data_IF_347311302688
#
_entry.id   IF_347311302688
#
_cell.length_a   1.000
_cell.length_b   1.000
_cell.length_c   1.000
_cell.angle_alpha   90.00
_cell.angle_beta   90.00
_cell.angle_gamma   90.00
#
_symmetry.space_group_name_H-M   'P 1'
#
loop_
_entity.id
_entity.type
_entity.pdbx_description
1 polymer ?
#
# COMPACT_ATOMS: atom_id res chain seq x y z
N UNK A 1 11.76 -11.32 -9.92
CA UNK A 1 11.20 -12.41 -9.17
C UNK A 1 11.11 -12.36 -7.62
N UNK A 2 12.13 -12.43 -7.05
CA UNK A 2 12.36 -12.26 -5.72
C UNK A 2 11.99 -10.72 -5.19
N UNK A 3 12.07 -9.72 -6.01
CA UNK A 3 11.16 -8.57 -5.36
C UNK A 3 10.02 -8.23 -5.22
N UNK A 4 8.99 -9.56 -6.10
CA UNK A 4 7.77 -9.41 -6.20
C UNK A 4 7.08 -10.49 -4.75
N UNK A 5 8.33 -11.30 -4.74
CA UNK A 5 7.25 -12.69 -3.47
C UNK A 5 7.69 -11.31 -1.87
N UNK A 6 8.63 -10.57 -1.86
CA UNK A 6 8.66 -9.88 -1.16
C UNK A 6 7.37 -8.48 -1.12
N UNK A 7 6.89 -8.61 -2.27
CA UNK A 7 5.93 -7.22 -1.87
C UNK A 7 4.67 -7.97 -1.63
N UNK A 8 4.46 -9.17 -2.02
CA UNK A 8 3.64 -10.24 -1.20
C UNK A 8 4.10 -10.88 0.26
N UNK A 9 4.94 -10.36 0.67
CA UNK A 9 4.87 -11.13 1.99
C UNK A 9 4.92 -9.61 2.83
N UNK A 10 4.68 -8.50 2.48
CA UNK A 10 4.60 -7.07 2.95
C UNK A 10 3.16 -7.43 3.12
N UNK A 11 2.34 -7.04 2.39
CA UNK A 11 0.84 -7.48 2.00
C UNK A 11 0.33 -8.04 3.29
N UNK A 12 1.06 -9.36 3.33
CA UNK A 12 0.52 -10.14 4.23
C UNK A 12 0.62 -9.90 5.52
N UNK A 13 1.97 -8.94 5.60
CA UNK A 13 2.04 -9.20 7.20
C UNK A 13 1.52 -8.00 7.25
N UNK A 14 1.52 -6.97 6.12
CA UNK A 14 0.58 -5.57 6.67
C UNK A 14 -1.10 -5.88 6.95
N UNK A 15 -1.48 -6.77 6.41
CA UNK A 15 -3.18 -7.30 6.54
C UNK A 15 -2.92 -7.98 8.26
N UNK A 16 -2.11 -8.66 8.08
CA UNK A 16 -2.20 -9.91 9.74
C UNK A 16 -1.90 -8.36 10.83
N UNK A 17 -1.28 -7.59 10.85
CA UNK A 17 -0.89 -6.30 11.70
C UNK A 17 -2.07 -5.50 11.51
N UNK A 18 -2.96 -4.91 10.72
CA UNK A 18 -3.75 -4.24 10.70
C UNK A 18 -5.13 -4.98 11.23
N UNK A 19 -5.14 -6.22 10.97
CA UNK A 19 -6.33 -7.21 11.39
C UNK A 19 -6.20 -7.31 12.89
N UNK A 20 -4.83 -7.60 13.64
CA UNK A 20 -4.69 -7.63 14.72
C UNK A 20 -4.53 -6.38 15.41
N UNK A 21 -4.70 -5.58 14.97
CA UNK A 21 -4.63 -4.53 16.16
C UNK A 21 -6.25 -3.93 15.93
N UNK A 22 -6.87 -3.94 14.82
CA UNK A 22 -8.36 -4.13 14.77
C UNK A 22 -9.16 -4.98 15.75
N UNK A 23 -8.57 -6.11 15.95
CA UNK A 23 -9.50 -6.99 16.85
C UNK A 23 -8.52 -6.96 18.37
N UNK A 24 -7.79 -6.24 18.56
CA UNK A 24 -6.68 -6.48 19.72
C UNK A 24 -7.58 -4.70 20.23
N UNK A 25 -7.86 -3.90 19.94
CA UNK A 25 -8.46 -2.60 20.13
C UNK A 25 -9.85 -2.52 20.42
N UNK A 26 -10.58 -3.26 20.93
CA UNK A 26 -12.09 -3.05 20.91
C UNK A 26 -12.84 -1.62 20.82
N UNK A 27 -11.84 -0.83 21.95
CA UNK A 27 -12.24 0.48 22.37
C UNK A 27 -12.03 1.77 21.04
N UNK A 28 -11.77 1.17 19.95
CA UNK A 28 -11.13 2.40 18.88
C UNK A 28 -12.46 3.28 18.44
N UNK A 29 -12.34 4.21 17.90
CA UNK A 29 -13.58 4.88 16.93
C UNK A 29 -13.60 4.04 15.77
N UNK A 30 -15.59 3.79 15.62
CA UNK A 30 -15.61 2.84 14.68
C UNK A 30 -14.89 3.32 13.13
N UNK A 31 -14.59 4.46 12.89
CA UNK A 31 -14.44 5.35 11.46
C UNK A 31 -13.24 4.39 11.62
N UNK A 32 -12.48 5.22 12.45
CA UNK A 32 -10.76 3.73 12.28
C UNK A 32 -11.04 2.30 12.42
N UNK A 33 -11.72 1.88 12.89
CA UNK A 33 -11.99 0.49 12.88
C UNK A 33 -12.04 -0.25 11.54
N UNK A 34 -13.05 1.00 11.04
CA UNK A 34 -13.35 0.67 9.51
C UNK A 34 -12.43 0.61 8.91
N UNK A 35 -11.67 1.66 9.09
CA UNK A 35 -10.66 1.64 7.97
C UNK A 35 -9.44 0.93 8.00
N UNK A 36 -9.87 -0.12 9.36
CA UNK A 36 -7.84 -0.86 9.44
C UNK A 36 -8.60 -1.98 8.96
N UNK A 37 -9.71 -2.80 8.98
CA UNK A 37 -10.67 -3.67 8.57
C UNK A 37 -10.13 -2.89 6.70
N UNK A 38 -11.01 -2.32 6.53
CA UNK A 38 -10.90 -1.86 4.95
C UNK A 38 -9.52 -1.85 4.36
N UNK A 39 -8.18 -1.74 4.87
CA UNK A 39 -7.14 -1.58 4.69
C UNK A 39 -6.53 -2.96 4.80
N UNK A 40 -6.66 -3.75 6.03
CA UNK A 40 -6.77 -5.28 5.87
C UNK A 40 -6.91 -5.94 4.91
N UNK A 41 -8.12 -5.92 4.61
CA UNK A 41 -9.13 -6.15 3.34
C UNK A 41 -8.31 -6.04 2.03
N UNK A 42 -8.24 -5.01 1.26
CA UNK A 42 -6.77 -4.25 0.44
C UNK A 42 -5.93 -5.16 0.75
N UNK A 43 -5.40 -5.08 1.97
CA UNK A 43 -3.94 -6.19 1.76
C UNK A 43 -4.00 -7.11 1.47
N UNK A 44 -4.85 -8.27 1.95
CA UNK A 44 -5.09 -9.19 1.62
C UNK A 44 -5.61 -10.16 0.17
N UNK A 45 -6.50 -8.50 -0.61
CA UNK A 45 -6.49 -8.76 -2.28
C UNK A 45 -5.32 -8.18 -2.69
N UNK A 46 -4.62 -7.42 -2.77
CA UNK A 46 -3.28 -7.29 -3.52
C UNK A 46 -2.50 -8.53 -3.06
N UNK A 47 -2.36 -9.18 -2.16
CA UNK A 47 -1.28 -10.47 -1.83
C UNK A 47 -1.82 -11.54 -2.78
N UNK A 48 -3.56 -11.66 -2.71
CA UNK A 48 -3.58 -12.59 -4.03
C UNK A 48 -3.17 -12.25 -5.28
N UNK A 49 -3.64 -10.93 -5.61
CA UNK A 49 -3.25 -10.44 -6.69
C UNK A 49 -1.96 -10.46 -7.04
N UNK A 50 -1.02 -10.60 -6.27
CA UNK A 50 0.40 -10.79 -6.50
C UNK A 50 0.47 -12.40 -6.73
N UNK A 51 0.16 -13.05 -6.31
CA UNK A 51 0.53 -14.27 -6.19
C UNK A 51 -0.14 -14.60 -7.99
N UNK A 52 -0.62 -14.35 -8.38
CA UNK A 52 -0.76 -14.58 -9.88
C UNK A 52 -0.53 -13.68 -11.01
N UNK A 53 -0.15 -13.99 -12.23
CA UNK A 53 1.12 -13.07 -13.13
C UNK A 53 -0.25 -11.85 -13.68
N UNK A 54 -1.42 -12.12 -14.10
CA UNK A 54 -2.41 -11.24 -14.22
C UNK A 54 -1.94 -9.70 -13.84
N UNK A 55 -1.84 -9.51 -12.61
CA UNK A 55 -1.87 -8.24 -11.99
C UNK A 55 -0.55 -7.27 -12.44
N UNK A 56 0.57 -7.94 -12.46
CA UNK A 56 2.14 -7.44 -13.13
C UNK A 56 1.95 -7.31 -14.59
N UNK A 57 1.46 -8.48 -15.59
CA UNK A 57 1.19 -8.27 -16.71
C UNK A 57 0.32 -7.23 -17.40
N UNK A 58 -0.80 -7.31 -16.19
CA UNK A 58 -2.03 -5.79 -16.54
C UNK A 58 -1.06 -4.40 -16.50
N UNK A 59 -0.32 -4.68 -15.58
CA UNK A 59 0.56 -3.32 -14.99
C UNK A 59 1.87 -2.41 -16.11
N UNK A 60 2.59 -3.89 -16.85
CA UNK A 60 3.53 -3.58 -17.87
C UNK A 60 2.66 -3.47 -19.07
N UNK A 61 1.59 -3.79 -19.18
CA UNK A 61 1.29 -3.53 -20.68
C UNK A 61 0.49 -1.94 -20.40
N UNK A 62 -0.25 -1.27 -19.22
CA UNK A 62 -0.74 0.01 -18.71
C UNK A 62 0.47 0.98 -18.75
N UNK A 63 1.75 0.63 -18.71
CA UNK A 63 2.77 1.60 -18.43
C UNK A 63 3.91 1.13 -19.67
N UNK A 64 3.85 0.13 -20.69
CA UNK A 64 4.74 0.19 -21.40
C UNK A 64 4.66 1.10 -23.16
N UNK A 65 3.15 1.25 -23.07
CA UNK A 65 2.86 2.88 -23.90
C UNK A 65 2.68 4.15 -23.35
N UNK A 66 2.55 3.57 -21.93
CA UNK A 66 2.51 5.15 -21.07
C UNK A 66 3.30 5.90 -20.17
N UNK A 67 4.73 5.58 -20.71
CA UNK A 67 5.94 6.27 -19.88
C UNK A 67 6.05 7.35 -19.22
N UNK A 68 5.11 8.18 -19.75
CA UNK A 68 5.00 9.61 -18.77
C UNK A 68 3.53 9.85 -17.90
N UNK A 69 3.63 8.55 -17.50
CA UNK A 69 2.46 8.04 -16.51
C UNK A 69 2.99 7.80 -15.32
N UNK A 70 4.39 6.99 -15.48
CA UNK A 70 5.34 6.32 -14.47
C UNK A 70 5.30 7.73 -13.28
N UNK A 71 5.26 9.00 -13.29
CA UNK A 71 5.32 10.06 -12.42
C UNK A 71 3.81 9.72 -11.43
N UNK A 72 3.05 9.13 -12.13
CA UNK A 72 1.96 9.30 -10.62
C UNK A 72 2.07 8.50 -10.02
N UNK A 73 2.23 7.19 -9.98
CA UNK A 73 2.80 6.84 -9.03
C UNK A 73 3.44 6.98 -8.04
N UNK A 74 4.34 8.03 -8.06
CA UNK A 74 5.66 8.97 -7.53
C UNK A 74 4.89 9.76 -6.71
N UNK A 75 3.92 10.41 -7.39
CA UNK A 75 2.98 11.75 -6.77
C UNK A 75 2.51 11.10 -6.02
N UNK A 76 1.74 10.27 -5.96
CA UNK A 76 0.67 9.53 -5.12
C UNK A 76 1.08 8.93 -3.32
N UNK A 77 2.46 8.26 -3.80
CA UNK A 77 3.24 8.29 -2.99
C UNK A 77 3.54 9.26 -2.28
N UNK A 78 4.55 10.26 -2.86
CA UNK A 78 4.86 11.57 -2.19
C UNK A 78 3.58 12.43 -1.48
N UNK A 79 2.34 12.43 -2.15
CA UNK A 79 0.92 13.07 -1.43
C UNK A 79 0.37 11.94 0.04
N UNK A 80 0.69 10.73 0.23
CA UNK A 80 0.35 9.52 1.30
C UNK A 80 1.44 10.02 2.02
N UNK A 81 2.84 10.14 1.82
CA UNK A 81 3.58 10.43 3.36
C UNK A 81 3.63 11.07 3.54
N UNK A 82 3.17 12.89 2.42
CA UNK A 82 3.35 14.09 3.35
C UNK A 82 1.73 14.20 3.95
N UNK A 83 0.61 13.60 3.61
CA UNK A 83 -0.64 13.76 4.39
C UNK A 83 -0.02 12.72 6.08
N UNK A 84 0.14 11.61 5.45
CA UNK A 84 0.87 11.07 7.23
C UNK A 84 1.09 11.63 7.82
N UNK A 85 2.40 12.33 7.82
CA UNK A 85 3.21 12.90 8.74
C UNK A 85 2.24 14.35 8.87
N UNK A 86 1.33 14.91 8.66
CA UNK A 86 1.01 16.12 8.53
C UNK A 86 -0.02 15.69 9.90
N UNK A 87 -1.07 14.75 9.44
CA UNK A 87 -1.95 13.88 9.89
C UNK A 87 -2.11 13.51 11.35
N UNK A 88 -0.49 13.21 11.87
CA UNK A 88 0.03 12.78 12.73
C UNK A 88 0.39 13.69 13.60
N UNK A 89 1.67 14.72 12.55
CA UNK A 89 1.55 16.23 13.92
C UNK A 89 0.82 16.79 14.28
N UNK A 90 -0.69 16.71 13.25
CA UNK A 90 -1.48 17.90 13.45
C UNK A 90 -2.14 17.35 15.23
N UNK A 91 -2.33 15.79 15.22
CA UNK A 91 -2.88 15.13 16.57
C UNK A 91 -1.86 15.13 17.20
N UNK A 92 -0.62 15.79 17.43
CA UNK A 92 0.30 15.29 18.74
C UNK A 92 0.79 13.70 18.72
N UNK A 93 0.64 13.37 17.66
CA UNK A 93 1.35 11.50 17.82
C UNK A 93 0.17 10.90 18.64
N UNK A 94 -1.00 11.15 18.65
CA UNK A 94 -1.99 10.00 19.59
C UNK A 94 -1.63 8.85 18.53
N UNK A 95 -2.32 7.67 19.46
CA UNK A 95 -2.43 6.70 19.08
C UNK A 95 -3.29 6.35 17.62
N UNK A 96 -4.38 7.47 17.67
CA UNK A 96 -5.51 7.01 16.33
C UNK A 96 -4.83 7.38 15.05
N UNK A 97 -3.75 8.47 15.38
CA UNK A 97 -3.27 8.86 14.44
C UNK A 97 -2.55 8.24 13.63
N UNK A 98 -1.56 7.55 14.44
CA UNK A 98 -0.18 6.59 14.56
C UNK A 98 -1.00 5.32 13.56
N UNK A 99 -2.29 4.89 14.19
CA UNK A 99 -2.94 3.65 13.19
C UNK A 99 -3.27 4.03 11.51
N UNK A 100 -3.99 5.34 12.32
CA UNK A 100 -4.79 5.63 10.63
C UNK A 100 -3.33 6.21 9.60
N UNK A 101 -2.68 6.39 9.57
CA UNK A 101 -0.78 6.69 8.99
C UNK A 101 -0.80 5.33 8.47
N UNK A 102 -0.79 4.00 9.59
CA UNK A 102 -0.37 2.70 9.16
C UNK A 102 -1.48 2.08 8.29
N UNK A 103 -2.71 2.44 8.25
CA UNK A 103 -3.37 2.24 7.28
C UNK A 103 -3.44 2.61 5.94
N UNK A 104 -2.56 3.57 6.26
CA UNK A 104 -2.49 4.29 4.61
C UNK A 104 -1.38 3.83 3.84
N UNK A 105 -0.34 3.07 4.49
CA UNK A 105 0.57 1.91 4.22
C UNK A 105 0.38 1.18 2.78
N UNK A 106 -1.04 0.94 2.92
CA UNK A 106 -1.32 0.10 1.64
C UNK A 106 -1.47 0.21 -0.10
N UNK A 107 -1.82 1.91 0.41
CA UNK A 107 -1.69 2.72 -0.78
C UNK A 107 -0.22 2.90 -1.48
N UNK A 108 0.54 3.58 0.12
CA UNK A 108 2.26 3.46 -0.64
C UNK A 108 2.57 2.36 -1.37
N UNK A 109 2.34 0.99 -0.63
CA UNK A 109 3.46 -0.25 -1.03
C UNK A 109 2.78 -0.70 -2.50
N UNK A 110 1.20 -0.68 -2.68
CA UNK A 110 1.11 -0.64 -4.02
C UNK A 110 1.79 0.56 -5.06
N UNK A 111 1.34 1.04 -4.79
CA UNK A 111 2.34 2.33 -5.94
C UNK A 111 3.83 2.14 -5.95
N UNK A 112 4.09 1.69 -4.89
CA UNK A 112 5.63 1.61 -4.95
C UNK A 112 6.28 0.24 -5.46
N UNK A 113 5.00 -0.45 -6.20
CA UNK A 113 5.16 -1.96 -6.83
C UNK A 113 5.15 -1.57 -7.98
N UNK A 114 4.20 -0.98 -8.46
CA UNK A 114 3.99 -0.30 -9.19
C UNK A 114 4.99 -0.07 -10.32
N UNK A 115 6.04 1.09 -9.54
CA UNK A 115 6.91 1.25 -9.67
C UNK A 115 7.99 0.91 -10.03
N UNK A 116 8.33 -0.35 -8.86
CA UNK A 116 9.34 -1.50 -8.95
C UNK A 116 9.20 -2.44 -10.87
N UNK A 117 7.73 -2.40 -10.83
CA UNK A 117 7.15 -3.37 -12.18
C UNK A 117 7.76 -2.51 -13.76
N UNK A 118 7.33 -0.76 -13.30
CA UNK A 118 7.90 -0.08 -14.64
C UNK A 118 9.42 -0.28 -14.94
N UNK A 119 10.23 -0.46 -13.96
CA UNK A 119 12.03 -0.05 -13.70
C UNK A 119 12.30 -1.20 -14.33
N UNK A 120 12.52 -2.30 -13.75
CA UNK A 120 12.52 -3.49 -14.43
C UNK A 120 11.93 -3.83 -15.69
N UNK A 121 10.77 -3.35 -16.27
CA UNK A 121 10.57 -3.31 -17.92
C UNK A 121 11.83 -2.92 -18.32
N UNK A 122 11.87 -1.35 -17.89
CA UNK A 122 12.35 -0.32 -18.84
C UNK A 122 13.90 -0.60 -18.28
N UNK A 123 14.30 -1.23 -17.14
CA UNK A 123 15.91 -1.81 -17.52
C UNK A 123 16.30 -3.14 -18.35
N UNK A 124 15.07 -4.18 -18.40
CA UNK A 124 15.21 -5.42 -19.38
C UNK A 124 15.74 -4.62 -20.73
N UNK A 125 15.18 -3.66 -21.51
CA UNK A 125 15.70 -2.70 -22.29
C UNK A 125 17.14 -1.80 -22.63
#
# INVERSE_FOLDING_TARGET
MKRFTLFTFLYLALGVCLTAIALGYPNLPSGLQRSLFSSAGASYIACLLNTFPFWRETTIRFYRRRNSLVILPWLVIGVNIVGMIWEVQSQNWTMEAILGAFSRLIGVLLFAEIIVITWQVNSEH
#
